data_IF_171916742919
#
_entry.id   IF_171916742919
#
_cell.length_a   1.000
_cell.length_b   1.000
_cell.length_c   1.000
_cell.angle_alpha   90.00
_cell.angle_beta   90.00
_cell.angle_gamma   90.00
#
_symmetry.space_group_name_H-M   'P 1'
#
loop_
_entity.id
_entity.type
_entity.pdbx_description
1 polymer ?
#
# COMPACT_ATOMS: atom_id res chain seq x y z
N UNK A 1 -40.81 33.85 9.64
CA UNK A 1 -40.37 32.87 9.65
C UNK A 1 -41.39 32.38 8.56
N UNK A 2 -40.26 32.54 7.82
CA UNK A 2 -41.02 32.14 6.02
C UNK A 2 -40.63 30.84 5.79
N UNK A 3 -41.65 29.68 5.56
CA UNK A 3 -41.59 28.17 5.51
C UNK A 3 -40.97 28.13 4.04
N UNK A 4 -39.40 27.69 3.77
CA UNK A 4 -39.42 27.02 2.51
C UNK A 4 -39.56 25.67 2.30
N UNK A 5 -40.82 25.35 1.72
CA UNK A 5 -41.25 24.23 1.15
C UNK A 5 -40.18 23.50 0.58
N UNK A 6 -40.02 22.11 0.84
CA UNK A 6 -38.34 21.39 0.32
C UNK A 6 -39.52 21.15 -0.67
N UNK A 7 -39.04 21.30 -1.95
CA UNK A 7 -39.92 20.52 -3.32
C UNK A 7 -39.04 19.37 -3.70
N UNK A 8 -39.99 18.41 -2.82
CA UNK A 8 -39.70 16.76 -3.28
C UNK A 8 -40.02 16.46 -4.42
N UNK A 9 -39.33 16.33 -5.45
CA UNK A 9 -39.58 16.35 -7.06
C UNK A 9 -39.56 14.47 -7.23
N UNK A 10 -41.61 14.88 -6.88
CA UNK A 10 -41.96 13.25 -7.08
C UNK A 10 -41.88 12.65 -8.66
N UNK A 11 -40.78 11.83 -8.88
CA UNK A 11 -40.77 10.78 -10.02
C UNK A 11 -42.32 10.30 -9.97
N UNK A 12 -43.54 11.10 -10.35
CA UNK A 12 -44.59 10.16 -10.95
C UNK A 12 -44.59 9.50 -12.40
N UNK A 13 -43.54 8.06 -12.40
CA UNK A 13 -44.10 7.56 -13.74
C UNK A 13 -44.94 6.30 -13.32
N UNK A 14 -45.98 6.21 -14.16
CA UNK A 14 -47.23 5.38 -14.02
C UNK A 14 -46.72 3.71 -14.19
N UNK A 15 -46.18 2.79 -13.20
CA UNK A 15 -46.05 1.40 -13.14
C UNK A 15 -46.92 0.36 -13.42
N UNK A 16 -47.14 0.73 -14.76
CA UNK A 16 -48.21 -0.14 -15.87
C UNK A 16 -47.87 -0.72 -16.73
N UNK A 17 -46.96 -1.63 -16.28
CA UNK A 17 -46.74 -2.76 -17.06
C UNK A 17 -47.38 -3.99 -15.87
N UNK A 18 -48.78 -4.24 -16.55
CA UNK A 18 -49.43 -5.08 -15.18
C UNK A 18 -50.30 -6.47 -16.66
N UNK A 19 -48.94 -7.12 -17.20
CA UNK A 19 -49.42 -8.09 -18.37
C UNK A 19 -48.02 -8.79 -18.45
N UNK A 20 -48.48 -10.00 -19.32
CA UNK A 20 -47.50 -10.80 -19.69
C UNK A 20 -46.39 -10.13 -20.67
N UNK A 21 -45.45 -10.62 -20.91
CA UNK A 21 -44.32 -10.04 -22.52
C UNK A 21 -44.81 -10.51 -23.53
N UNK A 22 -45.10 -9.90 -24.51
CA UNK A 22 -45.45 -9.28 -25.86
C UNK A 22 -44.38 -10.26 -26.56
N UNK A 23 -44.25 -11.23 -27.50
CA UNK A 23 -43.77 -11.56 -28.62
C UNK A 23 -42.39 -10.53 -29.09
N UNK A 24 -42.44 -9.46 -29.39
CA UNK A 24 -41.77 -8.32 -29.79
C UNK A 24 -40.77 -8.25 -28.20
N UNK A 25 -41.31 -7.61 -26.63
CA UNK A 25 -40.91 -7.80 -25.69
C UNK A 25 -39.73 -8.74 -25.43
N UNK A 26 -39.95 -10.38 -25.56
CA UNK A 26 -39.36 -11.14 -25.59
C UNK A 26 -38.08 -11.62 -26.65
N UNK A 27 -38.30 -10.87 -27.63
CA UNK A 27 -37.37 -11.02 -29.30
C UNK A 27 -36.42 -9.52 -28.37
N UNK A 28 -36.99 -8.58 -27.74
CA UNK A 28 -35.91 -7.68 -27.12
C UNK A 28 -35.09 -8.16 -25.90
N UNK A 29 -35.45 -8.92 -25.39
CA UNK A 29 -34.64 -9.28 -24.08
C UNK A 29 -33.78 -9.93 -24.55
N UNK A 30 -33.94 -11.05 -25.61
CA UNK A 30 -32.62 -12.13 -26.20
C UNK A 30 -31.55 -11.08 -26.89
N UNK A 31 -32.11 -9.76 -27.53
CA UNK A 31 -31.34 -9.40 -28.31
C UNK A 31 -30.42 -8.28 -27.07
N UNK A 32 -30.75 -7.79 -25.93
CA UNK A 32 -30.15 -7.50 -25.04
C UNK A 32 -29.31 -8.47 -23.89
N UNK A 33 -29.59 -9.20 -23.78
CA UNK A 33 -29.04 -10.39 -22.92
C UNK A 33 -27.77 -10.86 -23.82
N UNK A 34 -28.17 -11.18 -25.47
CA UNK A 34 -27.10 -11.55 -26.12
C UNK A 34 -26.17 -10.62 -26.47
N UNK A 35 -26.22 -9.27 -25.69
CA UNK A 35 -25.12 -8.13 -26.20
C UNK A 35 -24.31 -7.65 -25.43
N UNK A 36 -25.09 -8.09 -23.55
CA UNK A 36 -24.61 -7.67 -22.53
C UNK A 36 -23.36 -8.89 -21.85
N UNK A 37 -22.47 -8.26 -21.57
CA UNK A 37 -21.22 -8.70 -20.89
C UNK A 37 -21.74 -8.95 -19.47
N UNK A 38 -21.66 -10.22 -18.65
CA UNK A 38 -22.58 -10.01 -17.06
C UNK A 38 -21.08 -10.04 -16.44
N UNK A 39 -21.79 -8.47 -15.50
CA UNK A 39 -20.11 -8.44 -14.32
C UNK A 39 -19.61 -10.14 -13.39
N UNK A 40 -18.48 -9.44 -12.83
CA UNK A 40 -17.90 -10.85 -12.90
C UNK A 40 -18.27 -11.55 -11.18
N UNK A 41 -19.41 -10.75 -11.22
CA UNK A 41 -20.00 -10.98 -9.50
C UNK A 41 -21.53 -11.69 -10.18
N UNK A 42 -22.16 -11.36 -11.41
CA UNK A 42 -23.23 -12.03 -11.63
C UNK A 42 -23.16 -13.08 -12.59
N UNK A 43 -24.07 -14.29 -12.38
CA UNK A 43 -24.66 -15.24 -13.87
C UNK A 43 -25.49 -14.43 -14.51
N UNK A 44 -25.09 -15.35 -15.75
CA UNK A 44 -26.41 -15.30 -17.08
C UNK A 44 -28.02 -15.20 -17.12
N UNK A 45 -28.32 -15.54 -15.77
CA UNK A 45 -29.58 -16.02 -14.99
C UNK A 45 -30.27 -14.79 -14.66
N UNK A 46 -29.23 -14.06 -13.68
CA UNK A 46 -29.51 -12.82 -13.51
C UNK A 46 -29.45 -12.19 -14.25
N UNK A 47 -28.93 -12.00 -15.25
CA UNK A 47 -28.67 -10.77 -16.34
C UNK A 47 -30.18 -11.11 -17.22
N UNK A 48 -30.28 -12.29 -17.38
CA UNK A 48 -31.27 -12.36 -18.57
C UNK A 48 -33.01 -11.81 -17.69
N UNK A 49 -33.01 -12.15 -15.90
CA UNK A 49 -34.21 -11.88 -15.44
C UNK A 49 -33.94 -10.20 -15.16
N UNK A 50 -32.98 -9.42 -14.72
CA UNK A 50 -32.45 -8.08 -15.12
C UNK A 50 -33.32 -7.12 -16.45
N UNK A 51 -32.64 -7.72 -17.50
CA UNK A 51 -33.21 -7.60 -18.91
C UNK A 51 -34.68 -7.65 -18.65
N UNK A 52 -35.55 -8.87 -19.01
CA UNK A 52 -36.95 -9.31 -18.00
C UNK A 52 -37.99 -8.05 -17.54
N UNK A 53 -37.28 -7.93 -16.32
CA UNK A 53 -37.82 -6.60 -15.70
C UNK A 53 -37.46 -5.32 -16.06
N UNK A 54 -36.61 -5.06 -16.54
CA UNK A 54 -36.46 -3.81 -17.29
C UNK A 54 -37.43 -3.79 -18.29
N UNK A 55 -37.59 -4.55 -19.63
CA UNK A 55 -38.69 -4.45 -20.14
C UNK A 55 -40.31 -4.39 -19.79
N UNK A 56 -39.85 -5.40 -18.68
CA UNK A 56 -41.56 -5.59 -18.00
C UNK A 56 -42.12 -3.86 -17.36
N UNK A 57 -40.77 -2.86 -17.36
CA UNK A 57 -41.15 -1.71 -16.63
C UNK A 57 -41.31 -0.72 -18.13
N UNK A 58 -40.40 -0.52 -19.00
CA UNK A 58 -40.20 0.33 -20.02
C UNK A 58 -40.58 -0.31 -21.16
N UNK A 59 -41.12 -1.68 -21.76
CA UNK A 59 -41.83 -2.42 -22.70
C UNK A 59 -40.82 -1.67 -23.50
N UNK A 60 -40.21 -2.86 -24.97
CA UNK A 60 -40.08 -2.60 -26.11
C UNK A 60 -39.69 -1.22 -26.67
N UNK A 61 -41.06 -0.43 -26.84
CA UNK A 61 -41.77 0.40 -27.78
C UNK A 61 -40.64 1.95 -26.65
N UNK A 62 -40.42 2.28 -25.91
CA UNK A 62 -39.72 3.08 -24.73
C UNK A 62 -38.98 2.81 -25.05
N UNK A 63 -37.88 1.80 -25.05
CA UNK A 63 -36.72 1.47 -24.93
C UNK A 63 -36.41 1.85 -26.49
N UNK A 64 -37.00 1.33 -27.85
CA UNK A 64 -36.88 2.19 -28.74
C UNK A 64 -36.83 3.35 -29.17
N UNK A 65 -37.28 3.99 -28.61
CA UNK A 65 -37.72 5.43 -28.59
C UNK A 65 -36.24 6.64 -27.42
N UNK A 66 -35.77 5.35 -26.65
CA UNK A 66 -34.97 6.20 -25.99
C UNK A 66 -33.38 5.61 -26.48
N UNK A 67 -33.24 4.42 -27.64
CA UNK A 67 -31.72 4.26 -28.44
C UNK A 67 -31.28 3.26 -28.13
N UNK A 68 -31.84 2.65 -27.04
CA UNK A 68 -31.07 1.03 -26.19
C UNK A 68 -31.14 0.25 -27.13
N UNK A 69 -32.36 -0.04 -27.75
CA UNK A 69 -32.55 -0.80 -29.05
C UNK A 69 -32.94 -0.44 -30.11
N UNK A 70 -32.70 -0.80 -31.42
CA UNK A 70 -33.32 -0.57 -32.71
C UNK A 70 -34.04 -1.44 -33.88
N UNK A 71 -34.93 -1.27 -34.20
CA UNK A 71 -36.05 -2.29 -35.14
C UNK A 71 -35.23 -2.32 -36.67
N UNK A 72 -34.77 -3.48 -36.88
CA UNK A 72 -34.11 -4.00 -38.24
C UNK A 72 -36.03 -4.82 -38.81
N UNK A 73 -35.00 -5.14 -39.89
CA UNK A 73 -36.01 -6.28 -40.70
C UNK A 73 -36.04 -7.33 -40.07
N UNK A 74 -35.68 -7.68 -39.44
CA UNK A 74 -35.32 -9.20 -38.93
C UNK A 74 -35.52 -9.17 -37.55
N UNK A 75 -36.05 -7.80 -36.52
CA UNK A 75 -36.12 -8.27 -35.20
C UNK A 75 -35.35 -6.69 -34.44
N UNK A 76 -34.97 -7.33 -33.08
CA UNK A 76 -34.93 -6.02 -32.40
C UNK A 76 -33.17 -6.39 -32.42
N UNK A 77 -32.27 -5.21 -32.52
CA UNK A 77 -30.94 -4.80 -32.37
C UNK A 77 -30.54 -4.23 -31.11
N UNK A 78 -29.59 -4.84 -30.09
CA UNK A 78 -29.24 -3.72 -29.16
C UNK A 78 -28.18 -3.06 -29.82
N UNK A 79 -28.14 -1.73 -29.01
CA UNK A 79 -27.44 -0.62 -29.43
C UNK A 79 -26.01 -0.48 -28.77
N UNK A 80 -26.23 -0.68 -27.19
CA UNK A 80 -25.41 -0.52 -26.21
C UNK A 80 -25.62 1.31 -25.88
N UNK A 81 -26.15 1.94 -26.30
CA UNK A 81 -26.72 3.31 -26.33
C UNK A 81 -27.86 2.94 -24.86
N UNK A 82 -26.85 3.16 -23.26
CA UNK A 82 -27.52 3.65 -22.45
C UNK A 82 -27.56 4.66 -21.80
N UNK A 83 -29.23 4.63 -21.27
CA UNK A 83 -29.34 6.57 -20.45
C UNK A 83 -29.24 5.95 -19.07
N UNK A 84 -28.98 6.79 -18.03
CA UNK A 84 -28.35 7.14 -16.88
C UNK A 84 -29.69 6.17 -16.40
N UNK A 85 -30.87 6.69 -16.28
CA UNK A 85 -32.11 5.88 -16.15
C UNK A 85 -31.99 4.44 -16.09
N UNK A 86 -31.89 3.93 -17.57
CA UNK A 86 -31.80 2.53 -17.55
C UNK A 86 -30.93 1.67 -17.61
N UNK A 87 -29.69 2.41 -17.62
CA UNK A 87 -28.70 1.60 -17.00
C UNK A 87 -28.87 1.86 -14.99
N UNK A 88 -29.27 2.80 -14.59
CA UNK A 88 -29.14 2.44 -13.05
C UNK A 88 -30.28 1.57 -12.60
N UNK A 89 -31.86 1.46 -13.63
CA UNK A 89 -32.85 0.50 -13.29
C UNK A 89 -32.52 -0.95 -13.70
N UNK A 90 -31.41 -0.97 -14.63
CA UNK A 90 -30.94 -2.67 -15.32
C UNK A 90 -30.02 -2.87 -14.19
N UNK A 91 -29.36 -2.14 -13.55
CA UNK A 91 -28.27 -2.65 -12.40
C UNK A 91 -29.02 -3.00 -10.94
N UNK A 92 -30.11 -1.86 -10.74
CA UNK A 92 -30.73 -2.30 -9.80
C UNK A 92 -31.71 -3.53 -9.71
N UNK A 93 -32.26 -4.16 -11.01
CA UNK A 93 -33.26 -5.06 -11.04
C UNK A 93 -31.70 -6.43 -11.24
N UNK A 94 -30.61 -5.95 -11.64
CA UNK A 94 -29.69 -7.35 -11.71
C UNK A 94 -29.18 -7.65 -10.06
N UNK A 95 -29.40 -6.79 -9.14
CA UNK A 95 -28.93 -6.89 -7.78
C UNK A 95 -30.48 -7.82 -6.95
N UNK A 96 -31.52 -7.21 -7.17
CA UNK A 96 -33.34 -7.72 -7.25
C UNK A 96 -32.97 -9.46 -7.68
N UNK A 97 -32.44 -9.35 -8.34
CA UNK A 97 -32.33 -10.88 -9.13
C UNK A 97 -32.18 -11.75 -8.50
N UNK A 98 -30.95 -11.71 -7.51
CA UNK A 98 -30.43 -12.58 -6.37
C UNK A 98 -30.82 -12.49 -5.09
N UNK A 99 -31.37 -13.29 -3.84
CA UNK A 99 -31.69 -13.08 -2.91
C UNK A 99 -30.11 -12.64 -2.14
N UNK A 100 -29.36 -13.28 -2.55
CA UNK A 100 -27.69 -13.60 -1.84
C UNK A 100 -26.76 -12.03 -3.03
N UNK A 101 -27.44 -11.31 -3.09
CA UNK A 101 -26.69 -9.99 -4.19
C UNK A 101 -25.56 -9.53 -3.27
N UNK A 102 -25.64 -9.39 -2.19
CA UNK A 102 -24.68 -8.40 -1.14
C UNK A 102 -23.33 -9.17 -1.03
N UNK A 103 -23.72 -10.86 -1.07
CA UNK A 103 -22.46 -11.26 -0.61
C UNK A 103 -21.64 -11.74 -2.39
N UNK A 104 -22.69 -11.67 -3.27
CA UNK A 104 -21.83 -11.62 -4.42
C UNK A 104 -20.88 -10.43 -4.59
N UNK A 105 -21.76 -9.65 -4.31
CA UNK A 105 -20.93 -8.37 -4.70
C UNK A 105 -19.68 -8.43 -3.87
N UNK A 106 -19.87 -8.69 -2.46
CA UNK A 106 -19.14 -8.89 -1.11
C UNK A 106 -17.75 -9.41 -1.36
N UNK A 107 -17.96 -10.49 -2.26
CA UNK A 107 -16.86 -11.47 -2.55
C UNK A 107 -15.99 -10.75 -3.53
N UNK A 108 -17.13 -10.49 -4.54
CA UNK A 108 -15.85 -9.57 -5.79
C UNK A 108 -14.68 -8.46 -4.98
N UNK A 109 -15.67 -8.04 -5.03
CA UNK A 109 -15.05 -6.70 -3.63
C UNK A 109 -14.56 -7.25 -2.44
N UNK A 110 -14.48 -8.43 -2.38
CA UNK A 110 -13.34 -8.65 -0.85
C UNK A 110 -13.35 -8.25 0.39
N UNK A 111 -15.25 -8.15 0.37
CA UNK A 111 -15.51 -7.19 1.99
C UNK A 111 -16.24 -8.32 3.06
N UNK A 112 -14.93 -8.27 4.04
CA UNK A 112 -15.15 -9.22 5.11
C UNK A 112 -17.09 -9.29 5.87
N UNK A 113 -17.84 -8.42 5.70
CA UNK A 113 -18.92 -8.02 6.16
C UNK A 113 -19.81 -7.32 4.77
N UNK A 114 -20.77 -8.06 4.86
CA UNK A 114 -21.69 -7.68 3.95
C UNK A 114 -23.08 -7.17 4.50
N UNK A 115 -23.31 -6.52 5.37
CA UNK A 115 -24.29 -6.06 6.27
C UNK A 115 -24.96 -5.00 5.41
N UNK A 116 -23.70 -3.98 5.75
CA UNK A 116 -23.87 -2.60 5.17
C UNK A 116 -23.99 -2.18 3.47
N UNK A 117 -23.61 -3.51 3.13
CA UNK A 117 -24.13 -3.30 1.85
C UNK A 117 -26.08 -3.57 1.53
N UNK A 118 -26.51 -4.12 2.78
CA UNK A 118 -27.69 -3.96 2.18
C UNK A 118 -28.47 -2.76 2.65
N UNK A 119 -27.57 -2.52 3.65
CA UNK A 119 -28.27 -0.74 4.39
C UNK A 119 -28.19 0.18 3.00
N UNK A 120 -27.13 0.07 2.44
CA UNK A 120 -26.83 0.82 1.05
C UNK A 120 -28.26 0.89 0.08
N UNK A 121 -28.12 -0.71 -0.09
CA UNK A 121 -29.60 -0.93 -0.85
C UNK A 121 -29.06 -1.01 -2.62
N UNK A 122 -29.94 -1.31 -3.25
CA UNK A 122 -29.84 -1.90 -4.64
C UNK A 122 -29.66 -0.66 -5.26
N UNK A 123 -30.86 0.43 -5.25
CA UNK A 123 -30.62 1.78 -6.06
C UNK A 123 -29.27 2.40 -5.76
N UNK A 124 -28.64 2.21 -4.42
CA UNK A 124 -27.31 3.17 -4.36
C UNK A 124 -26.75 2.58 -5.11
N UNK A 125 -26.29 1.26 -5.14
CA UNK A 125 -25.12 0.41 -5.41
C UNK A 125 -25.20 -0.31 -7.35
N UNK A 126 -26.79 0.16 -7.81
CA UNK A 126 -27.06 -0.26 -8.83
C UNK A 126 -26.74 1.80 -9.59
N UNK A 127 -26.67 2.60 -9.31
CA UNK A 127 -26.23 3.76 -9.57
C UNK A 127 -24.66 3.97 -9.68
N UNK A 128 -24.06 3.16 -8.81
CA UNK A 128 -22.48 3.26 -8.65
C UNK A 128 -22.13 2.04 -10.79
N UNK A 129 -22.59 0.78 -9.93
CA UNK A 129 -22.27 0.06 -11.56
C UNK A 129 -23.10 0.83 -12.73
N UNK A 130 -24.17 1.51 -12.83
CA UNK A 130 -24.04 2.19 -14.20
C UNK A 130 -23.23 2.77 -14.56
N UNK A 131 -22.67 3.61 -14.01
CA UNK A 131 -21.29 4.91 -14.17
C UNK A 131 -20.26 4.41 -14.39
N UNK A 132 -20.24 2.59 -13.55
CA UNK A 132 -18.58 2.03 -13.73
C UNK A 132 -18.24 1.32 -14.95
N UNK A 133 -19.41 0.58 -15.17
CA UNK A 133 -19.57 -0.69 -16.09
C UNK A 133 -19.92 -0.61 -17.43
N UNK A 134 -20.79 0.62 -17.58
CA UNK A 134 -21.51 0.99 -19.02
C UNK A 134 -21.38 2.57 -19.36
N UNK A 135 -21.29 2.89 -20.47
CA UNK A 135 -20.80 3.87 -21.19
C UNK A 135 -22.47 4.53 -21.65
N UNK A 136 -22.46 5.47 -20.76
CA UNK A 136 -23.60 6.55 -20.84
C UNK A 136 -24.02 7.44 -21.56
N UNK A 137 -24.67 7.53 -22.47
CA UNK A 137 -25.44 8.39 -23.68
C UNK A 137 -25.63 9.95 -22.98
N UNK A 138 -26.25 9.92 -22.17
CA UNK A 138 -26.77 11.20 -21.71
C UNK A 138 -26.22 11.52 -20.50
N UNK A 139 -24.50 11.43 -20.06
CA UNK A 139 -24.27 11.51 -18.78
C UNK A 139 -24.40 13.08 -19.01
N UNK A 140 -23.58 13.89 -19.75
CA UNK A 140 -23.70 15.17 -19.64
C UNK A 140 -24.46 15.78 -19.63
N UNK A 141 -25.81 15.27 -19.88
CA UNK A 141 -26.98 16.33 -20.08
C UNK A 141 -27.60 16.44 -18.91
N UNK A 142 -27.33 15.88 -17.76
CA UNK A 142 -27.92 16.15 -16.49
C UNK A 142 -26.83 15.77 -15.34
N UNK A 143 -26.32 16.54 -14.27
CA UNK A 143 -25.40 15.82 -13.78
C UNK A 143 -26.01 14.57 -12.81
N UNK A 144 -26.75 13.84 -13.19
CA UNK A 144 -27.68 13.11 -12.13
C UNK A 144 -26.67 11.44 -12.21
N UNK A 145 -26.20 11.19 -12.97
CA UNK A 145 -25.23 9.89 -13.18
C UNK A 145 -23.77 10.27 -12.06
N UNK A 146 -23.14 11.40 -12.45
CA UNK A 146 -22.14 11.79 -11.15
C UNK A 146 -22.57 11.92 -9.61
N UNK A 147 -24.08 12.63 -9.74
CA UNK A 147 -24.60 12.97 -8.23
C UNK A 147 -24.72 11.08 -7.69
N UNK A 148 -25.41 10.21 -8.46
CA UNK A 148 -25.73 9.02 -8.26
C UNK A 148 -24.61 7.92 -7.40
N UNK A 149 -23.71 8.22 -8.79
CA UNK A 149 -22.05 7.44 -8.29
C UNK A 149 -21.31 8.18 -7.42
N UNK A 150 -21.28 9.92 -6.89
CA UNK A 150 -20.76 9.93 -5.93
C UNK A 150 -21.45 9.59 -4.38
N UNK A 151 -23.03 9.85 -4.35
CA UNK A 151 -23.53 9.18 -3.60
C UNK A 151 -23.41 7.86 -3.18
N UNK A 152 -23.40 7.21 -4.06
CA UNK A 152 -22.85 5.55 -3.85
C UNK A 152 -21.82 5.50 -3.04
N UNK A 153 -20.39 6.37 -3.70
CA UNK A 153 -19.27 5.95 -3.02
C UNK A 153 -19.32 6.68 -1.23
N UNK A 154 -20.43 7.68 -1.22
CA UNK A 154 -20.05 8.02 0.06
C UNK A 154 -20.84 7.27 0.97
N UNK A 155 -21.18 6.67 0.84
CA UNK A 155 -22.34 5.76 1.97
C UNK A 155 -21.57 4.05 1.99
N UNK A 156 -21.00 3.40 0.75
CA UNK A 156 -19.58 2.80 0.30
C UNK A 156 -18.76 2.88 1.70
N UNK A 157 -18.16 4.52 1.33
CA UNK A 157 -16.93 5.08 2.44
C UNK A 157 -17.58 5.13 3.99
N UNK A 158 -18.77 4.93 3.82
CA UNK A 158 -19.34 5.33 5.44
C UNK A 158 -19.35 3.77 5.95
N UNK A 159 -19.89 3.01 5.03
CA UNK A 159 -19.87 1.62 5.81
C UNK A 159 -18.33 1.11 5.81
N UNK A 160 -17.26 1.33 4.95
CA UNK A 160 -16.44 0.19 4.80
C UNK A 160 -14.92 1.22 4.92
N UNK A 161 -14.63 2.25 4.34
CA UNK A 161 -13.79 3.21 4.28
C UNK A 161 -12.43 3.63 5.13
N UNK A 162 -12.36 2.58 6.03
CA UNK A 162 -11.26 2.54 7.02
C UNK A 162 -10.27 3.30 7.03
N UNK A 163 -9.15 4.04 7.73
CA UNK A 163 -8.12 4.07 7.48
C UNK A 163 -7.01 2.47 7.69
N UNK A 164 -6.15 2.15 7.39
CA UNK A 164 -5.69 0.73 7.37
C UNK A 164 -5.01 0.83 8.70
N UNK A 165 -4.54 0.17 9.54
CA UNK A 165 -3.29 0.01 10.65
C UNK A 165 -2.13 0.67 10.33
N UNK A 166 -1.64 1.53 10.95
CA UNK A 166 -0.98 1.64 10.89
C UNK A 166 0.51 1.15 10.75
N UNK A 167 1.28 1.42 9.60
CA UNK A 167 2.42 -0.10 9.32
C UNK A 167 3.70 -0.08 10.40
N UNK A 168 3.52 -1.29 11.11
CA UNK A 168 4.70 -1.30 12.28
C UNK A 168 5.79 -1.89 11.88
N UNK A 169 6.98 -1.41 12.47
CA UNK A 169 8.37 -1.70 11.74
C UNK A 169 9.51 -2.05 12.95
N UNK A 170 9.78 -3.58 12.72
CA UNK A 170 11.48 -3.76 13.66
C UNK A 170 12.42 -3.19 13.20
N UNK A 171 13.12 -2.45 14.21
CA UNK A 171 14.54 -1.84 13.43
C UNK A 171 15.15 -3.17 14.55
N UNK A 172 16.27 -3.32 13.24
CA UNK A 172 17.39 -3.94 13.79
C UNK A 172 18.62 -3.05 13.15
N UNK A 173 19.68 -3.32 14.51
CA UNK A 173 20.75 -2.34 14.18
C UNK A 173 21.92 -3.46 12.85
N UNK A 174 22.20 -2.57 11.97
CA UNK A 174 23.16 -2.45 11.07
C UNK A 174 24.18 -2.23 10.63
N UNK A 175 25.41 -2.30 9.75
CA UNK A 175 26.63 -1.97 9.89
C UNK A 175 26.19 -0.57 8.58
N UNK A 176 26.56 0.50 9.52
CA UNK A 176 26.22 1.79 9.06
C UNK A 176 24.81 2.10 8.80
N UNK A 177 23.91 1.41 9.30
CA UNK A 177 22.37 1.62 8.90
C UNK A 177 21.96 0.59 9.79
N UNK A 178 20.84 1.31 9.51
CA UNK A 178 19.56 0.38 10.73
C UNK A 178 18.44 0.16 9.74
N UNK A 179 18.46 -1.34 9.70
CA UNK A 179 17.51 -2.17 8.87
C UNK A 179 16.08 -2.33 9.58
N UNK A 180 14.70 -1.92 8.56
CA UNK A 180 13.20 -1.62 9.35
C UNK A 180 12.96 -3.48 8.83
N UNK A 181 12.65 -4.15 9.30
CA UNK A 181 11.35 -4.85 8.56
C UNK A 181 10.11 -4.79 9.04
N UNK A 182 8.96 -4.57 8.03
CA UNK A 182 7.28 -4.39 8.21
C UNK A 182 7.05 -5.87 8.14
N UNK A 183 5.98 -5.34 9.06
CA UNK A 183 4.94 -6.52 8.98
C UNK A 183 3.37 -6.01 8.01
N UNK A 184 3.28 -6.94 7.52
CA UNK A 184 1.46 -6.64 6.92
C UNK A 184 0.53 -6.12 7.76
N UNK A 185 0.20 -5.07 7.27
CA UNK A 185 -1.26 -4.32 8.27
C UNK A 185 -2.13 -5.25 8.01
N UNK A 186 -2.78 -5.93 8.72
CA UNK A 186 -4.39 -5.64 8.74
C UNK A 186 -4.84 -4.50 8.08
N UNK A 187 -6.23 -5.18 7.36
CA UNK A 187 -7.11 -4.63 6.54
C UNK A 187 -8.11 -5.18 6.55
N UNK A 188 -9.45 -4.69 6.51
CA UNK A 188 -11.07 -5.60 6.92
C UNK A 188 -11.14 -5.93 5.61
N UNK A 189 -10.85 -4.49 4.86
CA UNK A 189 -11.22 -4.76 3.19
C UNK A 189 -10.22 -4.73 2.08
N UNK A 190 -10.14 -4.61 1.14
CA UNK A 190 -8.87 -4.73 0.27
C UNK A 190 -7.47 -5.03 0.62
N UNK A 191 -6.82 -4.64 -0.50
CA UNK A 191 -5.21 -4.71 -0.47
C UNK A 191 -4.59 -3.92 0.40
N UNK A 192 -3.40 -4.03 1.33
CA UNK A 192 -2.76 -2.99 1.52
C UNK A 192 -1.18 -3.04 1.20
N UNK A 193 -0.89 -2.07 0.40
CA UNK A 193 0.67 -1.63 -0.13
C UNK A 193 0.96 -0.95 1.10
N UNK A 194 2.07 -0.78 1.29
CA UNK A 194 3.18 -0.15 1.99
C UNK A 194 4.40 0.49 1.35
N UNK A 195 4.13 1.75 1.46
CA UNK A 195 5.31 2.95 1.05
C UNK A 195 6.18 3.51 2.01
N UNK A 196 7.52 3.56 1.29
CA UNK A 196 8.77 4.27 1.71
C UNK A 196 8.58 5.31 1.43
N UNK A 197 9.71 6.29 1.76
CA UNK A 197 10.38 7.72 1.64
C UNK A 197 9.61 8.92 2.12
N UNK A 198 8.63 9.02 2.39
CA UNK A 198 8.13 10.15 3.05
C UNK A 198 7.09 10.76 2.30
N UNK A 199 6.55 11.97 2.53
CA UNK A 199 5.86 13.01 1.61
C UNK A 199 6.38 12.88 0.57
N UNK A 200 5.31 13.13 -0.69
CA UNK A 200 5.87 13.37 -2.24
C UNK A 200 7.15 12.34 -2.72
N UNK A 201 7.65 11.66 -2.07
CA UNK A 201 8.41 10.54 -2.27
C UNK A 201 7.73 9.38 -1.83
N UNK A 202 6.78 8.99 -1.41
CA UNK A 202 6.41 7.42 -1.71
C UNK A 202 6.74 6.38 -2.71
N UNK A 203 7.54 5.55 -2.13
CA UNK A 203 7.35 4.13 -3.60
C UNK A 203 7.22 2.81 -2.61
N UNK A 204 6.38 1.96 -3.12
CA UNK A 204 6.17 0.77 -2.97
C UNK A 204 7.34 0.07 -2.67
N UNK A 205 7.29 -0.34 -1.49
CA UNK A 205 7.88 -1.26 0.11
C UNK A 205 8.13 -2.77 -1.44
N UNK A 206 9.52 -2.93 -1.89
CA UNK A 206 9.58 -4.40 -2.80
C UNK A 206 9.77 -5.17 -1.70
N UNK A 207 9.20 -6.23 -1.22
CA UNK A 207 9.57 -7.24 0.01
C UNK A 207 8.84 -6.52 1.27
N UNK A 208 9.58 -7.23 2.02
CA UNK A 208 9.05 -6.37 4.07
C UNK A 208 10.40 -5.94 4.58
N UNK A 209 10.81 -5.41 3.99
CA UNK A 209 12.03 -4.83 4.40
C UNK A 209 13.15 -3.40 3.45
N UNK A 210 13.38 -2.62 4.55
CA UNK A 210 14.28 -1.58 3.65
C UNK A 210 15.39 -0.97 4.67
N UNK A 211 16.52 -0.67 4.47
CA UNK A 211 17.80 -0.09 4.74
C UNK A 211 17.71 1.45 4.62
N UNK A 212 18.01 2.00 6.27
CA UNK A 212 18.22 3.38 6.17
C UNK A 212 19.66 3.47 6.33
N UNK A 213 20.69 4.33 5.87
CA UNK A 213 22.00 4.30 6.11
C UNK A 213 22.31 5.60 7.21
N UNK A 214 22.98 5.14 7.55
CA UNK A 214 23.68 5.92 8.86
C UNK A 214 25.04 6.80 8.43
N UNK A 215 25.65 7.88 8.40
CA UNK A 215 26.89 8.58 8.45
C UNK A 215 27.91 7.55 8.81
N UNK A 216 27.40 7.32 10.56
CA UNK A 216 28.25 6.12 11.01
C UNK A 216 27.85 5.56 12.35
N UNK A 217 28.45 4.35 12.49
CA UNK A 217 27.81 3.59 13.00
C UNK A 217 27.40 4.07 15.19
N UNK A 218 26.23 4.01 15.62
CA UNK A 218 26.12 3.94 16.99
C UNK A 218 25.21 5.38 16.31
N UNK A 219 24.74 6.02 15.22
CA UNK A 219 23.72 7.21 14.94
C UNK A 219 22.46 6.50 15.05
N UNK A 220 21.17 7.35 14.64
CA UNK A 220 19.75 7.14 14.84
C UNK A 220 19.62 7.16 12.77
N UNK A 221 18.86 6.47 12.68
CA UNK A 221 18.25 6.34 11.25
C UNK A 221 16.72 6.16 11.35
N UNK A 222 16.00 6.64 10.87
CA UNK A 222 14.26 6.86 10.92
C UNK A 222 13.87 6.48 9.45
N UNK A 223 13.39 5.74 9.03
CA UNK A 223 12.26 5.58 8.09
C UNK A 223 10.66 6.18 8.45
N UNK A 224 10.20 6.28 7.94
CA UNK A 224 8.25 7.48 6.97
C UNK A 224 7.79 5.93 6.05
N UNK A 225 7.02 5.70 6.95
CA UNK A 225 5.73 4.29 6.29
C UNK A 225 4.54 5.09 5.83
N UNK A 226 4.07 4.42 4.85
CA UNK A 226 2.74 4.20 4.69
C UNK A 226 1.72 3.63 4.43
N UNK A 227 1.00 3.07 4.95
CA UNK A 227 0.08 2.10 4.43
C UNK A 227 -0.68 2.57 3.48
N UNK A 228 -1.16 1.67 2.37
CA UNK A 228 -2.20 2.39 1.54
C UNK A 228 -3.67 1.57 0.98
N UNK A 229 -4.88 1.60 1.42
CA UNK A 229 -5.67 0.32 1.06
C UNK A 229 -6.42 1.42 -0.30
N UNK A 230 -6.88 0.96 -1.18
CA UNK A 230 -7.77 1.02 -2.41
C UNK A 230 -8.42 0.48 -2.60
N UNK A 231 -9.78 0.79 -2.59
CA UNK A 231 -10.90 0.48 -2.63
C UNK A 231 -11.17 0.12 -4.37
N UNK A 232 -12.71 -1.13 -4.08
CA UNK A 232 -13.31 -1.43 -5.28
C UNK A 232 -13.87 0.01 -5.97
N UNK A 233 -14.55 0.54 -5.24
CA UNK A 233 -14.91 1.91 -5.59
C UNK A 233 -14.23 3.10 -6.13
N UNK A 234 -12.98 3.07 -5.65
CA UNK A 234 -11.52 3.78 -6.14
C UNK A 234 -11.01 4.54 -4.52
N UNK A 235 -12.15 4.72 -3.62
CA UNK A 235 -11.81 5.42 -2.66
C UNK A 235 -10.31 4.72 -2.11
N UNK A 236 -9.72 6.02 -1.88
CA UNK A 236 -8.09 5.26 -0.97
C UNK A 236 -8.19 5.62 0.04
N UNK A 237 -7.78 4.89 1.60
CA UNK A 237 -7.14 5.71 2.70
C UNK A 237 -5.93 5.03 3.38
N UNK A 238 -5.33 5.73 4.11
CA UNK A 238 -3.78 5.65 4.16
C UNK A 238 -3.41 6.35 6.15
N UNK A 239 -2.63 5.16 6.42
CA UNK A 239 -2.07 5.52 7.59
C UNK A 239 -0.79 5.27 7.46
N UNK A 240 -0.31 6.63 8.51
CA UNK A 240 1.88 6.71 8.28
C UNK A 240 2.09 6.80 9.60
N UNK A 241 3.44 6.05 9.94
CA UNK A 241 4.30 6.12 11.19
C UNK A 241 5.41 6.17 10.34
N UNK A 242 6.50 6.84 11.38
CA UNK A 242 8.10 7.10 11.50
C UNK A 242 8.38 5.62 12.31
N UNK A 243 9.56 5.24 12.00
CA UNK A 243 9.35 4.26 12.94
C UNK A 243 11.38 4.45 13.03
N UNK A 244 12.11 4.68 13.97
CA UNK A 244 13.59 4.72 14.45
C UNK A 244 14.46 3.72 14.84
N UNK A 245 15.51 3.87 14.05
CA UNK A 245 16.58 2.51 15.06
C UNK A 245 18.27 3.25 15.42
N UNK A 246 18.60 2.43 15.91
CA UNK A 246 20.42 2.59 15.70
C UNK A 246 21.08 1.80 15.29
N UNK A 247 22.12 2.23 14.48
CA UNK A 247 23.09 1.36 13.48
C UNK A 247 24.16 0.92 14.73
N UNK A 248 24.43 -0.13 14.18
CA UNK A 248 25.56 -0.73 15.35
C UNK A 248 27.06 0.08 15.45
N UNK A 249 26.86 0.19 16.68
CA UNK A 249 28.05 1.28 17.62
C UNK A 249 29.00 1.12 16.63
N UNK A 250 29.98 1.60 16.39
CA UNK A 250 31.25 2.16 16.24
C UNK A 250 32.28 0.96 17.09
N UNK A 251 33.44 0.49 16.82
CA UNK A 251 34.11 -0.62 17.17
C UNK A 251 35.64 -0.29 16.56
N UNK A 252 36.66 -0.69 17.62
CA UNK A 252 37.88 -0.77 17.63
C UNK A 252 38.22 -1.98 18.28
N UNK A 253 39.00 -3.40 17.72
CA UNK A 253 39.55 -4.46 18.17
C UNK A 253 41.01 -4.79 17.95
N UNK A 254 41.46 -5.50 18.84
CA UNK A 254 43.24 -6.06 18.50
C UNK A 254 42.56 -7.29 17.67
N UNK A 255 43.26 -7.72 16.59
CA UNK A 255 43.82 -9.23 15.42
C UNK A 255 45.20 -9.13 15.42
N UNK A 256 45.36 -10.79 15.95
CA UNK A 256 46.63 -11.55 16.00
C UNK A 256 46.86 -11.17 14.39
N UNK A 257 48.49 -10.45 14.59
CA UNK A 257 49.22 -11.03 13.30
C UNK A 257 50.33 -11.14 13.51
N UNK A 258 51.34 -11.95 11.98
CA UNK A 258 52.65 -12.15 11.92
C UNK A 258 53.18 -11.14 12.24
N UNK A 259 54.40 -11.36 13.17
CA UNK A 259 55.07 -10.48 13.22
C UNK A 259 56.47 -10.38 12.59
N UNK A 260 57.13 -9.47 12.29
CA UNK A 260 58.56 -10.07 11.06
C UNK A 260 59.57 -9.19 11.64
N UNK A 261 59.48 -8.45 12.58
CA UNK A 261 60.69 -7.69 13.51
C UNK A 261 61.95 -8.61 14.00
N UNK A 262 61.37 -9.60 14.47
CA UNK A 262 62.40 -10.48 15.79
C UNK A 262 61.75 -11.78 15.82
N UNK A 263 62.59 -12.78 15.79
CA UNK A 263 62.39 -14.30 16.01
C UNK A 263 61.93 -14.27 17.34
N UNK A 264 60.82 -14.56 17.83
CA UNK A 264 59.63 -15.06 19.29
C UNK A 264 58.69 -13.46 19.30
N UNK A 265 58.88 -12.54 18.24
CA UNK A 265 57.85 -11.54 18.66
C UNK A 265 56.50 -11.91 18.19
N UNK A 266 55.67 -11.21 18.73
CA UNK A 266 53.95 -11.11 18.78
C UNK A 266 53.45 -10.06 18.15
N UNK A 267 52.70 -9.77 17.14
CA UNK A 267 51.86 -8.79 16.64
C UNK A 267 50.72 -8.49 16.52
N UNK A 268 50.11 -7.44 16.96
CA UNK A 268 48.61 -7.18 16.91
C UNK A 268 47.98 -6.05 15.94
N UNK A 269 47.60 -6.20 15.03
CA UNK A 269 46.59 -4.84 14.27
C UNK A 269 45.40 -4.39 15.20
N UNK A 270 45.26 -3.23 15.31
CA UNK A 270 44.77 -2.35 15.28
C UNK A 270 43.45 -2.22 14.19
N UNK A 271 42.51 -2.60 14.33
CA UNK A 271 40.88 -2.90 13.26
C UNK A 271 40.03 -1.22 13.97
N UNK A 272 39.60 -0.75 12.99
CA UNK A 272 38.19 -0.04 13.40
C UNK A 272 37.30 -0.64 12.24
N UNK A 273 36.15 -0.34 12.56
CA UNK A 273 34.95 -0.55 11.70
C UNK A 273 33.88 0.73 12.22
N UNK A 274 32.83 0.99 10.92
CA UNK A 274 31.60 1.87 11.50
C UNK A 274 31.43 3.20 11.95
N UNK A 275 33.06 3.76 11.26
CA UNK A 275 33.72 5.50 11.21
C UNK A 275 33.00 6.15 10.62
N UNK A 276 32.62 7.48 10.14
CA UNK A 276 32.44 7.80 9.10
C UNK A 276 33.42 7.60 8.13
N UNK A 277 33.09 7.98 6.60
CA UNK A 277 34.21 7.87 5.31
C UNK A 277 34.99 9.43 5.61
N UNK A 278 36.46 9.24 5.41
CA UNK A 278 37.49 10.23 5.13
C UNK A 278 37.06 11.01 6.54
N UNK A 279 37.70 10.45 7.77
CA UNK A 279 36.90 11.32 9.21
C UNK A 279 38.54 10.85 9.97
N UNK A 280 39.15 11.63 9.89
CA UNK A 280 40.20 11.95 10.75
C UNK A 280 39.73 11.32 12.47
N UNK A 281 40.53 10.06 12.92
CA UNK A 281 40.28 9.47 13.93
C UNK A 281 42.03 9.27 14.38
N UNK A 282 42.08 9.77 16.19
CA UNK A 282 43.35 9.61 16.73
C UNK A 282 43.05 8.22 17.76
N UNK A 283 44.25 7.67 17.41
CA UNK A 283 44.22 6.19 18.79
C UNK A 283 45.29 6.88 19.33
N UNK A 284 44.89 6.46 20.90
CA UNK A 284 45.86 6.70 22.08
C UNK A 284 46.43 5.59 22.64
N UNK A 285 47.44 5.37 23.19
CA UNK A 285 47.89 4.02 23.83
C UNK A 285 48.44 3.96 25.29
N UNK A 286 48.00 3.15 25.88
CA UNK A 286 48.52 2.86 27.74
C UNK A 286 48.97 1.68 27.56
N UNK A 287 50.40 1.45 28.57
CA UNK A 287 50.79 0.29 29.04
C UNK A 287 50.63 -0.17 30.57
N UNK A 288 49.61 -1.15 31.05
CA UNK A 288 49.35 -1.53 32.25
C UNK A 288 49.12 -0.36 33.29
N UNK A 289 48.15 0.70 32.15
CA UNK A 289 47.25 1.43 33.06
C UNK A 289 47.73 2.92 33.48
N UNK A 290 49.59 2.69 32.96
CA UNK A 290 49.98 4.50 32.80
C UNK A 290 50.34 4.24 31.36
N UNK A 291 51.19 5.05 31.46
CA UNK A 291 51.90 5.87 30.01
C UNK A 291 52.76 4.53 28.96
N UNK A 292 52.28 5.09 27.83
CA UNK A 292 52.51 4.08 26.71
C UNK A 292 53.94 4.35 26.62
N UNK A 293 54.75 2.86 26.76
CA UNK A 293 55.91 2.32 26.73
C UNK A 293 56.35 2.21 25.36
N UNK A 294 56.87 3.11 24.07
CA UNK A 294 57.24 2.47 22.87
C UNK A 294 58.50 3.07 23.17
N UNK A 295 59.03 1.90 22.55
CA UNK A 295 60.36 1.96 22.37
C UNK A 295 60.73 2.21 20.90
N UNK A 296 59.88 2.16 19.75
CA UNK A 296 60.03 2.87 18.50
C UNK A 296 58.64 2.94 18.14
N UNK A 297 58.32 4.37 17.93
CA UNK A 297 56.85 4.67 17.22
C UNK A 297 56.51 5.61 18.10
N UNK A 298 54.96 6.42 17.75
CA UNK A 298 54.62 6.88 19.02
C UNK A 298 53.65 6.59 19.53
N UNK A 299 53.19 6.99 21.10
CA UNK A 299 51.75 6.75 21.66
C UNK A 299 50.64 7.11 20.97
N UNK A 300 50.27 7.90 20.03
CA UNK A 300 49.17 8.23 19.35
C UNK A 300 49.63 8.27 17.77
N UNK A 301 48.34 7.48 17.01
CA UNK A 301 48.74 7.38 15.62
C UNK A 301 47.57 8.27 15.70
N UNK A 302 47.28 9.19 14.41
CA UNK A 302 46.12 9.53 13.19
C UNK A 302 46.31 9.34 12.32
N UNK A 303 45.02 9.00 11.60
CA UNK A 303 44.50 8.19 10.42
C UNK A 303 43.72 8.98 9.80
N UNK A 304 43.16 9.21 8.58
CA UNK A 304 42.12 9.17 7.78
C UNK A 304 41.53 7.96 7.49
N UNK A 305 40.21 7.86 8.19
CA UNK A 305 39.24 7.01 7.81
C UNK A 305 38.97 6.39 6.53
N UNK A 306 39.05 5.15 5.79
CA UNK A 306 39.01 4.68 4.53
C UNK A 306 37.26 4.54 4.34
N UNK A 307 36.85 5.09 2.67
CA UNK A 307 35.93 5.23 2.15
C UNK A 307 35.13 3.09 2.51
N UNK A 308 33.87 3.64 3.16
CA UNK A 308 33.69 2.31 3.67
C UNK A 308 33.66 2.01 5.27
N UNK A 309 34.18 2.79 5.99
CA UNK A 309 34.35 3.01 6.85
C UNK A 309 35.18 2.17 8.23
N UNK A 310 36.10 1.36 7.78
CA UNK A 310 36.77 -0.11 8.35
C UNK A 310 37.68 0.02 7.59
N UNK A 311 38.89 -0.58 8.76
CA UNK A 311 39.74 -0.69 7.98
C UNK A 311 41.25 -1.09 9.59
N UNK A 312 42.22 -0.81 9.25
CA UNK A 312 43.38 -0.86 10.30
C UNK A 312 43.99 0.37 10.64
N UNK A 313 44.32 0.16 11.78
CA UNK A 313 44.70 2.07 11.99
C UNK A 313 46.48 1.80 12.29
N UNK A 314 46.83 0.76 13.04
CA UNK A 314 48.14 0.60 13.06
C UNK A 314 48.50 -0.90 13.54
N UNK A 315 49.55 -1.63 13.29
CA UNK A 315 50.18 -2.96 13.47
C UNK A 315 51.29 -2.61 15.05
N UNK A 316 50.97 -3.23 16.33
CA UNK A 316 51.58 -3.12 17.53
C UNK A 316 52.64 -4.46 17.18
N UNK A 317 53.91 -4.54 17.87
CA UNK A 317 54.34 -5.40 17.92
C UNK A 317 55.35 -5.43 19.42
N UNK A 318 55.13 -6.80 20.01
CA UNK A 318 55.74 -6.79 21.34
C UNK A 318 56.75 -7.64 21.07
N UNK A 319 58.29 -7.44 22.13
CA UNK A 319 59.17 -8.61 22.09
C UNK A 319 58.33 -9.94 23.10
N UNK A 320 58.63 -10.94 22.70
CA UNK A 320 58.54 -12.20 23.54
C UNK A 320 58.21 -12.11 25.53
N UNK A 321 59.14 -11.40 25.56
CA UNK A 321 58.99 -10.84 27.58
C UNK A 321 58.05 -9.93 27.74
N UNK A 322 57.20 -9.71 27.03
CA UNK A 322 56.22 -8.68 27.57
C UNK A 322 55.08 -9.77 27.98
N UNK A 323 54.80 -8.73 29.30
CA UNK A 323 54.10 -9.64 29.74
C UNK A 323 52.73 -8.33 30.42
N UNK A 324 52.03 -8.22 30.27
CA UNK A 324 50.61 -7.39 30.74
C UNK A 324 49.77 -6.69 29.80
N UNK A 325 49.51 -5.25 30.06
CA UNK A 325 47.93 -5.52 29.27
C UNK A 325 48.42 -3.83 28.35
N UNK A 326 47.82 -3.62 27.18
CA UNK A 326 47.81 -2.72 26.52
C UNK A 326 46.74 -2.48 26.01
N UNK A 327 46.76 -1.25 25.67
CA UNK A 327 45.29 -0.39 25.53
C UNK A 327 45.23 0.24 24.76
N UNK A 328 44.52 0.18 23.20
CA UNK A 328 44.18 1.47 22.52
C UNK A 328 42.54 2.02 22.85
N UNK A 329 42.38 3.81 22.71
CA UNK A 329 41.49 4.45 23.18
C UNK A 329 41.25 5.21 21.44
N UNK A 330 40.02 5.22 21.47
CA UNK A 330 39.53 6.25 20.33
C UNK A 330 38.55 6.77 21.08
N UNK A 331 38.64 8.73 21.15
CA UNK A 331 37.47 9.19 22.66
C UNK A 331 37.07 8.09 23.55
N UNK A 332 36.07 7.55 23.45
CA UNK A 332 35.38 6.45 24.35
C UNK A 332 35.05 5.00 24.06
N UNK A 333 35.83 4.60 22.76
CA UNK A 333 36.37 3.52 22.78
C UNK A 333 36.97 2.67 23.29
N UNK A 334 37.32 2.10 23.93
CA UNK A 334 38.34 0.41 23.97
C UNK A 334 38.87 -0.76 24.01
N UNK A 335 40.05 -0.67 23.20
CA UNK A 335 40.66 -2.35 22.96
C UNK A 335 41.48 -2.41 23.58
N UNK A 336 41.15 -3.73 24.42
CA UNK A 336 42.61 -4.18 25.49
C UNK A 336 43.57 -5.40 24.45
N UNK A 337 44.73 -5.44 24.69
CA UNK A 337 45.66 -7.16 24.63
C UNK A 337 45.57 -7.22 25.91
N UNK A 338 45.51 -8.70 26.49
CA UNK A 338 46.17 -9.64 27.22
C UNK A 338 46.25 -10.28 26.93
N UNK A 339 48.28 -9.92 27.90
CA UNK A 339 49.19 -11.71 27.54
C UNK A 339 49.19 -11.97 28.64
#
# INVERSE_FOLDING_TARGET
MIGVAITGWLYFSGRFGIGPLSTADKDAVAAITDGLDAPDWADEDQVECAVDDLIHDSRSGDLEERGLIERDTGGWIYTGEWKVADATTYFENLLECSDDWADEVGEAWQLEDTDCLEDIGTSTVGAFFARDLLTLSDKDSDDSAEKGHAKAVEELDSCYAEAPAAPTATAKPAYRAVSFTFEEPAAANGEVVINTGGPGSWTPLRGRSVSVDTEEGGKRGCVEAQAVVTYPWGTTSESEQTSCGTSKPKRIWWKRAKCTSSPGCYAWQLRYEGFKDFTSITARYTSNGGNCMAVSGACSDTIITQAGGRGRLVTWSFPASYDGAFVARIGKLKARIRN
#
